data_IF_517434746809
#
_entry.id   IF_517434746809
#
_cell.length_a   1.000
_cell.length_b   1.000
_cell.length_c   1.000
_cell.angle_alpha   90.00
_cell.angle_beta   90.00
_cell.angle_gamma   90.00
#
_symmetry.space_group_name_H-M   'P 1'
#
loop_
_entity.id
_entity.type
_entity.pdbx_description
1 polymer ?
#
# COMPACT_ATOMS: atom_id res chain seq x y z
N UNK A 1 -30.42 8.75 -11.08
CA UNK A 1 -29.69 9.54 -10.90
C UNK A 1 -28.92 9.00 -9.65
N UNK A 2 -27.39 8.72 -9.74
CA UNK A 2 -26.67 8.38 -8.83
C UNK A 2 -27.25 9.24 -7.18
N UNK A 3 -27.48 9.01 -6.17
CA UNK A 3 -26.96 9.73 -4.91
C UNK A 3 -26.37 9.89 -4.02
N UNK A 4 -25.51 11.05 -4.41
CA UNK A 4 -24.14 11.28 -3.71
C UNK A 4 -24.12 11.67 -2.31
N UNK A 5 -23.89 10.62 -1.30
CA UNK A 5 -24.18 10.79 0.24
C UNK A 5 -22.75 11.29 0.49
N UNK A 6 -23.30 12.70 1.55
CA UNK A 6 -22.06 13.81 1.90
C UNK A 6 -21.34 12.72 3.00
N UNK A 7 -21.90 11.78 4.01
CA UNK A 7 -21.34 11.32 4.95
C UNK A 7 -21.27 11.85 6.46
N UNK A 8 -20.41 11.32 7.30
CA UNK A 8 -20.34 11.58 8.69
C UNK A 8 -18.72 12.14 9.21
N UNK A 9 -18.35 12.43 9.85
CA UNK A 9 -17.51 12.39 10.88
C UNK A 9 -17.04 10.93 11.40
N UNK A 10 -18.31 10.48 12.15
CA UNK A 10 -18.67 9.10 12.60
C UNK A 10 -18.04 8.54 11.46
N UNK A 11 -18.24 8.40 10.30
CA UNK A 11 -17.15 7.29 9.42
C UNK A 11 -15.93 7.03 9.75
N UNK A 12 -14.95 8.03 10.63
CA UNK A 12 -13.73 7.86 10.43
C UNK A 12 -13.27 6.93 11.69
N UNK A 13 -14.32 6.85 12.84
CA UNK A 13 -14.32 5.66 13.77
C UNK A 13 -14.72 4.64 13.67
N UNK A 14 -15.32 4.45 12.48
CA UNK A 14 -16.07 2.94 12.16
C UNK A 14 -14.70 1.82 11.80
N UNK A 15 -15.11 1.03 12.32
CA UNK A 15 -13.80 -0.03 11.97
C UNK A 15 -13.65 -0.24 10.24
N UNK A 16 -14.75 -0.83 9.26
CA UNK A 16 -14.95 -0.45 8.24
C UNK A 16 -14.06 0.31 7.51
N UNK A 17 -14.16 1.63 7.89
CA UNK A 17 -13.31 2.98 7.29
C UNK A 17 -12.04 2.99 7.88
N UNK A 18 -11.60 2.44 8.99
CA UNK A 18 -10.24 2.39 9.55
C UNK A 18 -9.60 1.44 8.80
N UNK A 19 -9.90 -0.16 8.35
CA UNK A 19 -9.65 -1.22 7.64
C UNK A 19 -9.39 -0.67 5.97
N UNK A 20 -10.24 -0.06 5.14
CA UNK A 20 -10.43 0.63 4.27
C UNK A 20 -9.12 1.40 3.86
N UNK A 21 -8.89 1.92 4.94
CA UNK A 21 -8.21 3.28 4.97
C UNK A 21 -6.84 2.68 4.46
N UNK A 22 -6.28 2.09 6.21
CA UNK A 22 -5.28 0.81 6.10
C UNK A 22 -4.81 0.48 5.01
N UNK A 23 -5.69 -0.41 4.06
CA UNK A 23 -5.56 -0.89 3.15
C UNK A 23 -5.27 -0.02 1.73
N UNK A 24 -6.13 0.74 1.23
CA UNK A 24 -5.65 1.72 0.70
C UNK A 24 -4.43 2.43 0.61
N UNK A 25 -4.06 2.82 1.53
CA UNK A 25 -2.37 3.35 2.04
C UNK A 25 -1.42 2.04 1.95
N UNK A 26 -1.54 1.07 1.79
CA UNK A 26 -0.86 0.06 1.56
C UNK A 26 -0.50 -0.02 0.26
N UNK A 27 -1.72 -0.24 -0.53
CA UNK A 27 -2.12 -0.81 -1.88
C UNK A 27 -1.86 0.31 -2.61
N UNK A 28 -1.56 2.00 -1.98
CA UNK A 28 -1.34 3.09 -3.21
C UNK A 28 -0.05 3.20 -2.87
N UNK A 29 0.66 2.87 -1.83
CA UNK A 29 2.36 3.03 -1.64
C UNK A 29 2.99 1.78 -2.22
N UNK A 30 2.71 0.59 -2.26
CA UNK A 30 3.22 -0.96 -2.97
C UNK A 30 2.92 -0.21 -4.85
N UNK A 31 1.62 0.25 -4.88
CA UNK A 31 1.66 0.59 -6.38
C UNK A 31 2.96 1.81 -6.78
N UNK A 32 3.05 2.94 -5.82
CA UNK A 32 3.86 3.91 -6.55
C UNK A 32 5.17 3.51 -6.58
N UNK A 33 5.52 2.89 -4.84
CA UNK A 33 6.79 2.35 -4.84
C UNK A 33 7.24 1.12 -5.82
N UNK A 34 6.74 0.08 -6.51
CA UNK A 34 6.66 -0.74 -7.55
C UNK A 34 7.28 0.00 -9.41
N UNK A 35 5.83 0.99 -9.51
CA UNK A 35 5.82 1.91 -10.40
C UNK A 35 6.91 3.03 -10.70
N UNK A 36 7.24 3.68 -9.45
CA UNK A 36 8.36 4.57 -9.58
C UNK A 36 9.31 3.57 -9.40
N UNK A 37 10.03 2.97 -8.71
CA UNK A 37 11.07 2.16 -8.22
C UNK A 37 11.64 1.67 -10.01
N UNK A 38 10.22 1.29 -10.82
CA UNK A 38 10.86 0.45 -11.59
C UNK A 38 10.84 1.67 -12.92
N UNK A 39 10.55 2.55 -12.92
CA UNK A 39 10.76 3.95 -14.04
C UNK A 39 12.18 4.34 -13.74
N UNK A 40 12.58 4.84 -12.66
CA UNK A 40 13.84 5.30 -12.28
C UNK A 40 14.78 3.96 -11.88
N UNK A 41 14.79 2.95 -12.42
CA UNK A 41 15.55 1.51 -12.42
C UNK A 41 15.56 1.51 -14.04
N UNK A 42 14.56 1.50 -14.79
CA UNK A 42 14.81 1.85 -16.56
C UNK A 42 15.86 3.05 -16.95
N UNK A 43 15.75 4.08 -16.15
CA UNK A 43 16.69 5.35 -16.68
C UNK A 43 17.73 5.17 -16.28
N UNK A 44 17.96 4.51 -15.06
CA UNK A 44 19.66 4.50 -14.89
C UNK A 44 20.45 3.37 -15.43
N UNK A 45 19.27 2.20 -16.27
CA UNK A 45 20.14 1.50 -16.70
C UNK A 45 20.57 1.72 -18.59
N UNK A 46 20.16 3.14 -18.74
CA UNK A 46 20.36 3.58 -20.12
C UNK A 46 20.11 2.59 -21.50
N UNK A 47 19.01 1.75 -20.76
CA UNK A 47 18.85 0.92 -21.98
C UNK A 47 17.71 0.92 -23.09
N UNK A 48 17.27 0.43 -23.93
CA UNK A 48 15.97 0.88 -25.02
C UNK A 48 14.87 1.07 -24.48
N UNK A 49 14.59 2.32 -25.28
CA UNK A 49 13.40 3.15 -24.48
C UNK A 49 11.86 1.92 -23.91
N UNK A 50 11.99 1.23 -25.11
CA UNK A 50 10.73 0.19 -25.68
C UNK A 50 10.49 -0.77 -24.49
N UNK A 51 11.98 -1.17 -24.57
CA UNK A 51 11.99 -2.37 -22.99
C UNK A 51 12.54 -1.48 -21.85
N UNK A 52 12.65 -0.51 -21.45
CA UNK A 52 11.91 0.18 -19.96
C UNK A 52 10.65 0.40 -20.21
N UNK A 53 9.83 1.01 -21.03
CA UNK A 53 8.36 1.34 -21.06
C UNK A 53 7.65 -0.31 -20.93
N UNK A 54 7.89 -1.12 -21.43
CA UNK A 54 7.40 -2.34 -21.14
C UNK A 54 7.53 -2.91 -19.90
N UNK A 55 8.42 -2.68 -19.48
CA UNK A 55 9.48 -3.37 -18.30
C UNK A 55 8.12 -2.07 -17.27
N UNK A 56 8.40 -1.25 -16.98
CA UNK A 56 7.62 -0.27 -16.18
C UNK A 56 5.64 -0.76 -16.71
N UNK A 57 5.13 -0.49 -17.73
CA UNK A 57 4.00 -1.09 -17.54
C UNK A 57 3.92 -2.33 -17.11
N UNK A 58 4.63 -3.71 -17.14
CA UNK A 58 4.20 -4.81 -16.68
C UNK A 58 4.47 -5.04 -14.75
N UNK A 59 5.20 -3.66 -14.53
CA UNK A 59 5.13 -3.87 -12.86
C UNK A 59 4.39 -2.87 -12.07
N UNK A 60 3.82 -1.76 -13.18
CA UNK A 60 2.21 -1.13 -12.82
C UNK A 60 1.38 -2.20 -12.99
N UNK A 61 0.46 -3.39 -13.87
CA UNK A 61 0.13 -4.34 -14.32
C UNK A 61 -0.13 -5.23 -13.03
N UNK A 62 1.34 -5.76 -12.63
CA UNK A 62 1.26 -7.16 -11.74
C UNK A 62 1.20 -6.41 -10.44
N UNK A 63 1.34 -5.08 -9.97
CA UNK A 63 1.63 -4.59 -8.50
C UNK A 63 -0.05 -4.29 -8.27
N UNK A 64 -1.06 -3.84 -9.50
CA UNK A 64 -2.25 -3.86 -9.47
C UNK A 64 -2.98 -5.11 -9.36
N UNK A 65 -3.23 -6.11 -9.77
CA UNK A 65 -3.62 -7.13 -10.41
C UNK A 65 -3.00 -8.09 -8.85
N UNK A 66 -2.08 -7.60 -7.84
CA UNK A 66 -1.80 -8.34 -6.71
C UNK A 66 -2.57 -7.12 -6.01
N UNK A 67 -3.03 -5.84 -5.54
CA UNK A 67 -3.80 -5.15 -5.10
C UNK A 67 -5.29 -5.43 -4.85
N UNK A 68 -5.67 -5.54 -6.09
CA UNK A 68 -7.05 -5.89 -6.27
C UNK A 68 -7.30 -7.02 -5.81
N UNK A 69 -6.58 -8.11 -5.00
CA UNK A 69 -7.14 -9.27 -4.38
C UNK A 69 -7.13 -8.79 -2.75
N UNK A 70 -6.73 -7.64 -2.67
CA UNK A 70 -7.43 -7.10 -1.17
C UNK A 70 -8.56 -5.67 -1.31
N UNK A 71 -8.67 -5.67 -3.03
CA UNK A 71 -9.68 -4.56 -2.93
C UNK A 71 -11.11 -5.06 -2.46
N UNK A 72 -11.68 -6.26 -2.01
CA UNK A 72 -12.90 -6.68 -1.27
C UNK A 72 -12.82 -6.00 0.25
N UNK A 73 -12.12 -5.20 0.60
CA UNK A 73 -11.67 -4.51 1.84
C UNK A 73 -12.06 -2.84 1.88
N UNK A 74 -11.17 -2.61 0.45
CA UNK A 74 -11.47 -1.16 0.56
C UNK A 74 -12.34 -0.67 -0.95
N UNK A 75 -12.33 -1.23 -1.25
CA UNK A 75 -12.95 -0.74 -3.27
C UNK A 75 -12.18 -0.84 -3.83
N UNK A 76 -10.73 -0.88 -3.69
CA UNK A 76 -9.46 -1.20 -4.85
C UNK A 76 -9.59 0.27 -5.25
N UNK A 77 -9.49 1.38 -4.67
CA UNK A 77 -9.37 2.65 -5.74
C UNK A 77 -7.91 2.76 -5.49
N UNK A 78 -6.84 2.96 -5.05
CA UNK A 78 -5.46 3.20 -5.17
C UNK A 78 -5.07 4.61 -5.73
N UNK A 79 -6.15 5.20 -6.25
CA UNK A 79 -6.11 6.64 -7.29
C UNK A 79 -7.53 7.22 -6.91
N UNK A 80 -6.68 8.58 -6.47
CA UNK A 80 -7.50 9.92 -6.53
C UNK A 80 -8.80 9.75 -7.41
N UNK A 81 -8.53 9.61 -8.68
CA UNK A 81 -9.35 9.80 -10.16
C UNK A 81 -10.42 8.47 -10.08
N UNK A 82 -10.11 7.31 -9.20
CA UNK A 82 -10.84 5.82 -9.12
C UNK A 82 -11.84 6.49 -8.25
N UNK A 83 -11.20 7.05 -7.08
CA UNK A 83 -12.25 7.67 -5.70
C UNK A 83 -13.21 8.47 -6.22
N UNK A 84 -12.80 9.33 -6.85
CA UNK A 84 -13.65 10.27 -7.50
C UNK A 84 -15.13 9.86 -8.83
N UNK A 85 -14.74 8.94 -9.50
CA UNK A 85 -15.45 8.44 -10.10
C UNK A 85 -16.30 7.19 -9.51
N UNK A 86 -15.82 6.73 -8.42
CA UNK A 86 -17.06 5.96 -7.53
C UNK A 86 -17.76 7.01 -7.21
N UNK A 87 -17.14 8.03 -6.38
CA UNK A 87 -18.34 8.98 -5.61
C UNK A 87 -19.20 9.43 -6.35
N UNK A 88 -18.80 9.61 -7.63
CA UNK A 88 -20.06 10.23 -8.48
C UNK A 88 -21.10 9.05 -8.89
N UNK A 89 -20.42 7.90 -9.34
CA UNK A 89 -21.14 6.60 -8.83
C UNK A 89 -22.30 6.12 -8.10
N UNK A 90 -21.67 7.19 -6.70
CA UNK A 90 -22.72 6.68 -5.53
C UNK A 90 -22.29 5.54 -4.78
N UNK A 91 -20.85 5.17 -4.76
CA UNK A 91 -20.30 3.91 -4.47
C UNK A 91 -19.49 4.27 -2.84
N UNK A 92 -19.38 5.83 -3.13
CA UNK A 92 -18.87 6.24 -1.88
C UNK A 92 -19.33 7.40 -1.23
N UNK A 93 -19.01 7.99 -0.24
CA UNK A 93 -19.31 9.27 0.22
C UNK A 93 -18.35 9.97 0.11
N UNK A 94 -19.29 11.33 0.01
CA UNK A 94 -18.19 12.72 0.43
C UNK A 94 -16.49 12.90 1.39
N UNK A 95 -17.24 12.42 2.53
CA UNK A 95 -16.53 12.47 3.63
C UNK A 95 -15.15 11.18 3.55
N UNK A 96 -15.54 10.22 3.51
CA UNK A 96 -14.77 9.02 2.99
C UNK A 96 -13.95 8.82 2.12
N UNK A 97 -14.37 9.67 0.55
CA UNK A 97 -13.64 9.60 -0.59
C UNK A 97 -12.46 10.77 -0.40
N UNK A 98 -12.58 11.78 0.48
CA UNK A 98 -11.73 12.61 1.11
C UNK A 98 -10.30 12.62 1.98
N UNK A 99 -10.78 10.84 2.96
CA UNK A 99 -10.43 10.50 3.16
C UNK A 99 -9.23 9.77 2.62
N UNK A 100 -9.98 8.84 1.68
CA UNK A 100 -8.89 8.42 0.78
C UNK A 100 -8.36 9.43 -0.08
N UNK A 101 -8.07 10.10 -0.68
CA UNK A 101 -7.18 11.43 -1.32
C UNK A 101 -5.93 11.38 -0.37
N UNK A 102 -6.43 12.17 0.91
CA UNK A 102 -5.52 12.00 2.18
C UNK A 102 -4.40 10.98 2.28
N UNK A 103 -4.92 10.02 2.53
CA UNK A 103 -4.59 8.40 2.70
C UNK A 103 -3.18 8.23 1.71
N UNK A 104 -4.02 8.52 0.12
CA UNK A 104 -3.27 8.12 -0.90
C UNK A 104 -2.36 8.78 -1.71
N UNK A 105 -2.47 10.13 -1.21
CA UNK A 105 -1.42 10.86 -1.13
C UNK A 105 -0.26 10.83 0.14
N UNK A 106 -0.51 10.56 0.71
CA UNK A 106 0.44 10.14 2.18
C UNK A 106 1.30 9.18 1.47
N UNK A 107 0.48 8.33 1.13
CA UNK A 107 0.91 6.74 0.73
C UNK A 107 2.05 7.01 -0.76
N UNK A 108 1.64 7.41 -1.36
CA UNK A 108 2.27 8.21 -2.65
C UNK A 108 3.69 9.11 -2.44
N UNK A 109 3.78 9.83 -1.04
CA UNK A 109 4.49 10.42 -0.79
C UNK A 109 5.77 9.75 0.35
N UNK A 110 5.16 8.74 0.75
CA UNK A 110 6.28 8.17 1.68
C UNK A 110 6.85 6.61 0.47
N UNK A 111 6.09 6.34 -0.51
CA UNK A 111 6.61 5.63 -1.40
C UNK A 111 7.86 6.13 -2.12
N UNK A 112 7.75 7.28 -2.55
CA UNK A 112 9.02 8.20 -3.20
C UNK A 112 10.28 8.29 -2.26
N UNK A 113 10.06 8.69 -1.14
CA UNK A 113 10.77 9.02 0.15
C UNK A 113 11.33 7.89 0.07
N UNK A 114 11.11 6.90 -0.02
CA UNK A 114 11.51 5.16 0.24
C UNK A 114 13.17 4.75 -0.77
N UNK A 115 13.07 5.94 -2.06
CA UNK A 115 13.52 5.06 -2.59
C UNK A 115 13.67 3.70 -3.81
N UNK A 116 12.54 3.42 -3.52
CA UNK A 116 12.08 1.64 -3.85
C UNK A 116 12.84 0.13 -2.95
N UNK A 117 13.15 0.88 -2.08
CA UNK A 117 14.63 -0.32 -1.08
C UNK A 117 13.65 -1.38 -0.07
N UNK A 118 12.53 -0.77 0.96
CA UNK A 118 11.95 -1.50 1.67
C UNK A 118 13.24 -2.73 2.55
N UNK A 119 13.97 -2.96 1.98
CA UNK A 119 14.26 -4.05 2.35
C UNK A 119 16.24 -3.83 3.28
N UNK A 120 16.35 -4.01 4.55
CA UNK A 120 17.89 -3.13 5.02
C UNK A 120 19.03 -3.82 4.19
N UNK A 121 19.18 -5.44 3.96
CA UNK A 121 19.78 -6.07 3.45
C UNK A 121 20.16 -5.93 2.10
N UNK A 122 18.64 -5.31 1.65
CA UNK A 122 18.97 -5.04 -0.23
C UNK A 122 19.09 -3.64 -0.29
N UNK A 123 19.43 -3.33 0.78
CA UNK A 123 19.70 -1.92 0.78
C UNK A 123 21.37 -1.81 0.88
N UNK A 124 21.81 -2.71 1.72
CA UNK A 124 23.10 -2.93 2.41
C UNK A 124 24.21 -3.39 1.74
N UNK A 125 24.37 -4.09 0.30
CA UNK A 125 24.92 -4.99 0.05
C UNK A 125 25.54 -4.15 -1.19
N UNK A 126 24.41 -2.97 -1.78
CA UNK A 126 25.21 -1.88 -2.89
C UNK A 126 25.67 -0.65 -2.41
N UNK A 127 25.89 -0.38 -0.74
CA UNK A 127 26.49 0.65 -0.07
C UNK A 127 27.35 0.04 0.14
N UNK A 128 27.46 -0.88 0.67
CA UNK A 128 29.18 -1.40 0.87
C UNK A 128 29.85 -1.82 -0.18
N UNK A 129 29.51 -2.33 -1.48
CA UNK A 129 30.34 -2.73 -2.43
C UNK A 129 30.53 -1.12 -3.06
N UNK A 130 29.61 0.14 -3.31
CA UNK A 130 29.91 1.23 -3.91
C UNK A 130 30.44 2.14 -3.13
N UNK A 131 30.81 2.20 -1.73
CA UNK A 131 31.06 3.33 -0.64
C UNK A 131 30.43 4.09 -0.40
N UNK A 132 29.19 4.27 -1.28
CA UNK A 132 28.06 5.24 -0.68
C UNK A 132 26.95 4.93 0.13
N UNK A 133 27.25 5.71 1.55
CA UNK A 133 26.16 5.43 2.53
C UNK A 133 25.66 7.07 2.70
N UNK A 134 24.79 7.23 1.34
CA UNK A 134 24.39 8.82 1.67
C UNK A 134 22.77 8.33 2.21
N UNK A 135 22.18 8.38 2.84
CA UNK A 135 21.10 8.15 3.85
C UNK A 135 20.47 6.78 4.08
N UNK A 136 21.74 5.75 4.46
CA UNK A 136 21.38 4.78 4.27
C UNK A 136 21.11 4.43 5.69
N UNK A 137 20.53 4.91 6.98
CA UNK A 137 20.10 4.72 8.11
C UNK A 137 18.71 4.58 7.77
N UNK A 138 17.86 5.59 6.95
CA UNK A 138 16.86 5.64 6.42
C UNK A 138 16.04 4.06 5.72
N UNK A 139 16.82 3.18 5.51
CA UNK A 139 16.67 1.88 4.79
C UNK A 139 16.53 0.73 6.55
N UNK A 140 17.07 0.78 6.93
CA UNK A 140 17.14 0.38 8.54
C UNK A 140 15.99 0.67 9.74
N UNK A 141 16.01 1.94 9.32
CA UNK A 141 14.64 3.24 10.82
C UNK A 141 12.89 2.49 9.77
N UNK A 142 13.58 2.94 8.52
CA UNK A 142 11.79 2.95 7.87
C UNK A 142 11.61 1.62 8.24
N UNK A 143 11.91 0.21 7.17
CA UNK A 143 11.42 -1.07 7.44
C UNK A 143 11.40 -1.50 8.80
N UNK A 144 12.16 -1.27 9.76
CA UNK A 144 12.54 -1.91 10.96
C UNK A 144 10.73 -1.51 11.89
N UNK A 145 10.63 -0.08 11.60
CA UNK A 145 9.58 0.89 12.48
C UNK A 145 8.31 -0.21 11.74
N UNK A 146 8.22 -0.02 10.07
CA UNK A 146 7.01 -0.23 9.36
C UNK A 146 6.77 -2.07 9.65
N UNK A 147 7.77 -2.95 9.63
CA UNK A 147 7.38 -4.19 10.00
C UNK A 147 6.77 -4.34 11.34
N UNK A 148 7.63 -3.60 12.08
CA UNK A 148 6.82 -3.93 13.58
C UNK A 148 5.25 -3.35 13.59
N UNK A 149 5.28 -2.18 13.30
CA UNK A 149 4.05 -1.45 13.13
C UNK A 149 2.37 -2.39 12.35
N UNK A 150 3.38 -3.05 11.66
CA UNK A 150 2.36 -3.84 10.12
C UNK A 150 2.30 -5.51 11.04
N UNK A 151 2.80 -5.51 11.80
CA UNK A 151 2.97 -6.61 13.07
C UNK A 151 2.00 -6.27 13.95
N UNK A 152 1.97 -5.40 14.08
CA UNK A 152 1.14 -5.00 15.55
C UNK A 152 -0.18 -4.86 15.02
N UNK A 153 -0.20 -3.87 14.08
CA UNK A 153 -2.06 -3.59 13.54
C UNK A 153 -2.71 -5.23 12.36
N UNK A 154 -1.79 -5.90 12.20
CA UNK A 154 -2.10 -7.28 11.68
C UNK A 154 -2.37 -8.05 12.87
N UNK A 155 -1.80 -8.18 14.11
CA UNK A 155 -2.37 -8.85 15.12
C UNK A 155 -3.80 -8.45 15.53
N UNK A 156 -3.73 -7.08 15.87
CA UNK A 156 -4.99 -6.54 16.47
C UNK A 156 -5.88 -6.01 16.19
N UNK A 157 -6.00 -6.08 14.79
CA UNK A 157 -6.82 -5.66 13.80
C UNK A 157 -7.53 -6.63 13.11
N UNK A 158 -6.60 -7.18 12.09
CA UNK A 158 -7.10 -8.18 11.47
C UNK A 158 -6.68 -10.00 11.67
N UNK A 159 -6.18 -9.97 12.33
CA UNK A 159 -6.47 -11.33 13.02
C UNK A 159 -7.42 -11.58 14.31
N UNK A 160 -8.60 -11.99 13.91
CA UNK A 160 -9.85 -11.87 15.47
C UNK A 160 -9.56 -13.49 15.44
N UNK A 161 -8.73 -13.89 16.28
CA UNK A 161 -8.90 -15.23 16.85
C UNK A 161 -10.15 -16.37 16.41
N UNK A 162 -9.51 -16.79 15.04
CA UNK A 162 -10.83 -18.22 15.35
C UNK A 162 -10.04 -19.51 15.16
N UNK A 163 -9.62 -19.51 17.07
CA UNK A 163 -9.19 -20.70 17.67
C UNK A 163 -10.68 -21.59 17.95
N UNK A 164 -10.96 -22.47 16.58
CA UNK A 164 -11.07 -23.47 16.93
C UNK A 164 -10.74 -24.39 18.29
N UNK A 165 -11.04 -24.41 19.40
CA UNK A 165 -10.85 -24.92 20.44
C UNK A 165 -10.29 -26.09 20.29
N UNK A 166 -8.99 -26.79 19.75
CA UNK A 166 -9.02 -28.39 19.80
C UNK A 166 -9.92 -29.10 20.76
N UNK A 167 -10.56 -29.74 20.13
CA UNK A 167 -11.62 -30.61 21.29
C UNK A 167 -10.48 -31.78 21.85
N UNK A 168 -10.60 -31.23 23.14
CA UNK A 168 -10.19 -32.01 24.25
C UNK A 168 -11.05 -33.26 24.15
N UNK A 169 -10.29 -34.59 23.21
CA UNK A 169 -11.04 -35.67 23.30
C UNK A 169 -10.18 -36.35 25.05
N UNK A 170 -11.01 -35.98 25.85
CA UNK A 170 -10.98 -36.81 26.81
C UNK A 170 -11.74 -37.90 26.79
N UNK A 171 -11.39 -39.07 26.94
CA UNK A 171 -12.16 -40.33 26.99
C UNK A 171 -11.46 -41.50 25.81
N UNK A 172 -10.49 -41.98 26.66
CA UNK A 172 -10.33 -43.46 26.90
C UNK A 172 -8.96 -43.58 27.43
#
# INVERSE_FOLDING_TARGET
MPKIALGTTREAAQPDCIRAIAIEFITTFFFVFAGVGAAMTADELGGNTLVGLFAVAVAHALVVGVMISAGHISGGHLNPAVTIGLLFGGHITVFRAILYWIDQLLASSAASFSGASMNPARSFGPALVSWNWTDHWVYWVGPLIGGGLAGYIYENFFILRTHVPLSHEDGF
#
